data_IF_166443489799
#
_entry.id   IF_166443489799
#
_cell.length_a   1.000
_cell.length_b   1.000
_cell.length_c   1.000
_cell.angle_alpha   90.00
_cell.angle_beta   90.00
_cell.angle_gamma   90.00
#
_symmetry.space_group_name_H-M   'P 1'
#
loop_
_entity.id
_entity.type
_entity.pdbx_description
1 polymer ?
#
# COMPACT_ATOMS: atom_id res chain seq x y z
N UNK A 1 8.14 23.54 -15.46
CA UNK A 1 6.91 22.75 -15.80
C UNK A 1 6.63 22.11 -14.61
N UNK A 2 5.32 22.27 -13.76
CA UNK A 2 4.36 21.05 -13.05
C UNK A 2 4.69 19.82 -13.03
N UNK A 3 4.78 18.75 -12.79
CA UNK A 3 4.40 17.73 -12.78
C UNK A 3 3.97 17.15 -11.25
N UNK A 4 3.48 15.58 -11.71
CA UNK A 4 3.18 14.94 -10.61
C UNK A 4 3.67 13.45 -11.02
N UNK A 5 4.03 12.85 -9.75
CA UNK A 5 5.05 11.72 -10.06
C UNK A 5 3.74 10.28 -9.70
N UNK A 6 4.04 9.50 -10.40
CA UNK A 6 3.45 8.19 -10.77
C UNK A 6 4.28 7.39 -10.38
N UNK A 7 3.91 6.05 -10.03
CA UNK A 7 4.59 4.78 -10.11
C UNK A 7 4.05 4.07 -11.25
N UNK A 8 4.79 3.97 -12.43
CA UNK A 8 4.66 2.50 -13.15
C UNK A 8 5.60 2.10 -13.55
N UNK A 9 4.38 0.67 -13.39
CA UNK A 9 5.46 -0.25 -13.91
C UNK A 9 6.79 -0.82 -13.15
N UNK A 10 6.41 -0.18 -11.79
CA UNK A 10 7.35 -0.24 -10.83
C UNK A 10 8.64 0.50 -11.42
N UNK A 11 8.82 1.66 -12.10
CA UNK A 11 9.22 2.45 -12.12
C UNK A 11 8.34 4.60 -11.89
N UNK A 12 9.63 4.79 -11.41
CA UNK A 12 8.92 6.47 -11.56
C UNK A 12 8.14 7.36 -13.05
N UNK A 13 7.21 7.82 -12.91
CA UNK A 13 7.11 8.48 -13.82
C UNK A 13 6.18 9.76 -13.79
N UNK A 14 6.37 10.65 -14.36
CA UNK A 14 5.65 11.97 -14.08
C UNK A 14 4.94 12.60 -15.11
N UNK A 15 3.84 13.05 -14.35
CA UNK A 15 2.37 13.56 -15.77
C UNK A 15 2.87 15.22 -15.55
N UNK A 16 2.23 15.72 -17.01
CA UNK A 16 2.16 17.14 -16.51
C UNK A 16 0.91 17.50 -15.67
N UNK A 17 1.01 18.41 -14.78
CA UNK A 17 -0.21 19.14 -14.41
C UNK A 17 -1.11 19.88 -15.67
N UNK A 18 -2.41 20.00 -15.07
CA UNK A 18 -2.96 20.79 -16.44
C UNK A 18 -3.57 20.08 -16.94
N UNK A 19 -4.10 18.23 -17.48
CA UNK A 19 -4.63 17.59 -18.47
C UNK A 19 -6.07 17.56 -17.58
N UNK A 20 -7.12 18.12 -18.33
CA UNK A 20 -8.31 17.69 -18.09
C UNK A 20 -8.42 16.94 -18.30
N UNK A 21 -9.27 16.39 -16.67
CA UNK A 21 -9.79 14.86 -16.26
C UNK A 21 -11.43 14.96 -16.65
N UNK A 22 -11.29 14.06 -17.79
CA UNK A 22 -13.23 14.49 -18.74
C UNK A 22 -13.79 13.04 -17.48
N UNK A 23 -14.24 13.47 -16.29
CA UNK A 23 -15.01 12.96 -15.67
C UNK A 23 -16.23 12.07 -16.15
N UNK A 24 -16.88 12.51 -17.34
CA UNK A 24 -17.71 11.70 -18.38
C UNK A 24 -17.49 10.27 -18.88
N UNK A 25 -15.96 10.82 -19.33
CA UNK A 25 -15.12 9.79 -19.74
C UNK A 25 -14.94 8.23 -18.68
N UNK A 26 -15.26 8.27 -17.59
CA UNK A 26 -14.96 7.42 -16.34
C UNK A 26 -16.28 7.43 -15.57
N UNK A 27 -16.16 5.78 -15.38
CA UNK A 27 -17.37 5.28 -14.02
C UNK A 27 -16.36 4.70 -12.84
N UNK A 28 -17.05 4.50 -11.82
CA UNK A 28 -16.47 4.22 -10.75
C UNK A 28 -17.71 2.68 -10.17
N UNK A 29 -17.21 1.74 -9.63
CA UNK A 29 -17.85 0.87 -8.94
C UNK A 29 -17.43 -0.47 -8.24
N UNK A 30 -18.16 -1.19 -7.57
CA UNK A 30 -17.43 -2.40 -7.10
C UNK A 30 -16.58 -3.39 -7.80
N UNK A 31 -15.99 -4.15 -8.03
CA UNK A 31 -15.53 -5.10 -8.51
C UNK A 31 -15.64 -6.36 -7.80
N UNK A 32 -16.65 -7.26 -8.42
CA UNK A 32 -17.57 -8.26 -7.85
C UNK A 32 -16.16 -9.17 -7.11
N UNK A 33 -15.37 -9.66 -7.55
CA UNK A 33 -14.06 -10.85 -7.37
C UNK A 33 -12.81 -9.68 -6.87
N UNK A 34 -12.54 -10.90 -5.99
CA UNK A 34 -10.72 -10.87 -5.86
C UNK A 34 -10.10 -11.05 -6.74
N UNK A 35 -10.19 -11.83 -7.41
CA UNK A 35 -9.01 -12.07 -8.86
C UNK A 35 -9.29 -10.89 -9.84
N UNK A 36 -9.69 -10.47 -10.10
CA UNK A 36 -9.68 -9.12 -11.01
C UNK A 36 -9.17 -8.09 -10.31
N UNK A 37 -9.00 -7.66 -9.28
CA UNK A 37 -8.63 -7.00 -8.29
C UNK A 37 -7.31 -7.15 -7.68
N UNK A 38 -7.33 -8.19 -7.78
CA UNK A 38 -5.95 -8.85 -7.21
C UNK A 38 -4.70 -9.00 -8.37
N UNK A 39 -4.98 -9.92 -9.50
CA UNK A 39 -4.20 -9.41 -11.00
C UNK A 39 -3.77 -7.91 -11.12
N UNK A 40 -5.12 -6.77 -11.15
CA UNK A 40 -4.33 -5.46 -11.27
C UNK A 40 -3.77 -4.94 -10.71
N UNK A 41 -3.70 -5.33 -9.24
CA UNK A 41 -2.73 -4.31 -8.03
C UNK A 41 -0.97 -5.35 -8.45
N UNK A 42 -1.14 -7.08 -7.81
CA UNK A 42 -0.46 -7.42 -8.62
C UNK A 42 0.80 -6.82 -10.00
N UNK A 43 0.12 -6.52 -10.47
CA UNK A 43 0.56 -5.86 -12.28
C UNK A 43 1.48 -4.47 -12.23
N UNK A 44 0.25 -3.77 -11.19
CA UNK A 44 0.54 -2.05 -11.49
C UNK A 44 0.79 -1.65 -10.60
N UNK A 45 0.60 -2.25 -8.91
CA UNK A 45 1.12 -1.70 -7.64
C UNK A 45 2.85 -2.35 -7.35
N UNK A 46 3.45 -0.97 -6.85
CA UNK A 46 4.99 -1.48 -6.47
C UNK A 46 5.10 -2.54 -4.95
N UNK A 47 4.17 -2.48 -4.77
CA UNK A 47 4.09 -3.77 -3.48
C UNK A 47 3.82 -5.33 -3.98
N UNK A 48 3.42 -5.80 -5.31
CA UNK A 48 3.15 -6.77 -5.66
C UNK A 48 2.60 -7.81 -5.07
N UNK A 49 1.69 -7.37 -4.07
CA UNK A 49 1.11 -8.02 -2.44
C UNK A 49 -0.77 -7.79 -2.62
N UNK A 50 -1.37 -8.13 -2.25
CA UNK A 50 -2.61 -7.93 -1.95
C UNK A 50 -3.32 -8.52 -0.90
N UNK A 51 -3.73 -7.32 -0.35
CA UNK A 51 -4.00 -7.74 1.62
C UNK A 51 -5.73 -8.50 1.43
N UNK A 52 -6.00 -8.80 2.42
CA UNK A 52 -7.37 -9.17 2.48
C UNK A 52 -8.33 -8.10 2.62
N UNK A 53 -9.09 -8.20 1.29
CA UNK A 53 -10.12 -6.85 1.26
C UNK A 53 -11.42 -7.11 1.76
N UNK A 54 -11.80 -6.31 2.27
CA UNK A 54 -13.40 -5.90 2.71
C UNK A 54 -14.51 -5.36 1.26
N UNK A 55 -13.72 -4.27 0.92
CA UNK A 55 -14.23 -4.04 -0.45
C UNK A 55 -13.60 -3.46 -1.96
N UNK A 56 -13.58 -3.83 -2.55
CA UNK A 56 -12.97 -3.50 -3.97
C UNK A 56 -13.62 -2.38 -4.85
N UNK A 57 -12.72 -1.47 -5.10
CA UNK A 57 -13.72 -0.52 -6.05
C UNK A 57 -12.74 -0.29 -7.55
N UNK A 58 -13.60 -0.64 -8.87
CA UNK A 58 -12.86 -0.74 -9.86
C UNK A 58 -12.82 1.15 -10.47
N UNK A 59 -12.06 1.96 -10.90
CA UNK A 59 -12.30 2.70 -12.13
C UNK A 59 -12.06 2.28 -13.23
N UNK A 60 -13.29 2.56 -14.21
CA UNK A 60 -13.13 2.20 -15.58
C UNK A 60 -13.51 2.87 -16.32
N UNK A 61 -12.40 2.98 -17.62
CA UNK A 61 -12.66 4.31 -18.68
C UNK A 61 -13.68 3.54 -19.64
N UNK A 62 -14.46 4.49 -19.67
CA UNK A 62 -15.43 4.45 -20.95
C UNK A 62 -15.15 4.40 -22.45
N UNK A 63 -15.44 3.49 -23.22
CA UNK A 63 -14.72 3.04 -24.94
C UNK A 63 -16.37 3.17 -25.03
N UNK A 64 -16.05 3.69 -26.10
CA UNK A 64 -17.14 3.73 -27.25
C UNK A 64 -18.20 2.70 -28.13
N UNK A 65 -17.17 2.01 -28.39
CA UNK A 65 -17.76 0.67 -29.02
C UNK A 65 -17.18 -0.60 -28.13
N UNK A 66 -16.21 -0.43 -26.90
CA UNK A 66 -15.65 -1.58 -26.21
C UNK A 66 -16.42 -1.89 -24.87
N UNK A 67 -16.53 -2.66 -24.11
CA UNK A 67 -16.61 -2.86 -22.65
C UNK A 67 -15.41 -1.67 -21.94
N UNK A 68 -16.02 -1.78 -20.88
CA UNK A 68 -15.47 -0.42 -20.23
C UNK A 68 -14.24 -1.14 -19.44
N UNK A 69 -12.92 -0.52 -19.55
CA UNK A 69 -11.64 -0.72 -19.37
C UNK A 69 -11.46 -0.35 -17.90
N UNK A 70 -10.97 -1.30 -17.14
CA UNK A 70 -10.33 -1.50 -15.95
C UNK A 70 -8.75 -0.10 -15.88
N UNK A 71 -8.79 0.42 -14.92
CA UNK A 71 -7.80 1.75 -15.13
C UNK A 71 -7.26 1.94 -13.68
N UNK A 72 -8.02 1.67 -12.70
CA UNK A 72 -7.18 2.03 -11.31
C UNK A 72 -8.33 0.71 -10.42
N UNK A 73 -7.66 0.86 -9.15
CA UNK A 73 -8.11 0.11 -7.68
C UNK A 73 -7.81 0.71 -6.82
N UNK A 74 -8.90 0.43 -5.76
CA UNK A 74 -8.79 1.23 -4.64
C UNK A 74 -9.75 -0.09 -3.81
N UNK A 75 -8.59 -0.91 -2.77
CA UNK A 75 -8.95 -1.83 -2.34
C UNK A 75 -9.18 -0.87 -0.74
N UNK A 76 -9.67 -1.67 0.18
CA UNK A 76 -10.32 -1.19 1.21
C UNK A 76 -10.20 -2.59 2.00
N UNK A 77 -9.51 -3.02 2.44
CA UNK A 77 -9.12 -3.69 3.56
C UNK A 77 -9.00 -4.06 5.53
N UNK A 78 -8.85 -5.21 5.43
CA UNK A 78 -8.76 -5.64 6.99
C UNK A 78 -7.59 -5.06 7.48
N UNK A 79 -7.71 -4.01 8.72
CA UNK A 79 -7.01 -3.17 9.33
C UNK A 79 -5.97 -3.96 10.02
N UNK A 80 -4.83 -3.91 10.33
CA UNK A 80 -3.89 -4.29 11.88
C UNK A 80 -5.02 -4.33 12.68
N UNK A 81 -4.44 -5.13 13.61
CA UNK A 81 -5.43 -5.52 15.25
C UNK A 81 -4.93 -4.28 15.60
N UNK A 82 -5.66 -3.55 16.72
CA UNK A 82 -6.10 -2.19 17.20
C UNK A 82 -5.29 -0.43 16.47
N UNK A 83 -5.31 -1.12 14.99
CA UNK A 83 -4.51 0.00 14.65
C UNK A 83 -5.40 1.22 14.03
N UNK A 84 -7.18 0.58 14.51
CA UNK A 84 -8.19 1.48 13.89
C UNK A 84 -8.79 2.35 15.27
N UNK A 85 -8.46 1.88 15.90
CA UNK A 85 -8.79 2.52 17.69
C UNK A 85 -7.67 3.34 18.24
N UNK A 86 -6.46 2.97 17.60
CA UNK A 86 -5.11 3.76 18.32
C UNK A 86 -5.12 5.03 17.36
N UNK A 87 -5.67 4.42 15.94
CA UNK A 87 -5.14 5.91 15.29
C UNK A 87 -6.87 6.81 14.64
N UNK A 88 -7.91 6.08 14.87
CA UNK A 88 -9.27 6.74 14.44
C UNK A 88 -9.89 6.92 15.82
N UNK A 89 -9.97 6.07 16.60
CA UNK A 89 -11.05 6.39 17.78
C UNK A 89 -11.59 5.46 17.87
N UNK A 90 -12.22 4.80 16.74
CA UNK A 90 -13.53 4.12 16.36
C UNK A 90 -13.07 2.11 16.95
N UNK A 91 -14.10 1.31 16.68
CA UNK A 91 -13.86 -0.10 16.79
C UNK A 91 -13.78 -0.36 15.77
N UNK A 92 -12.58 -1.11 15.93
CA UNK A 92 -11.66 -2.41 14.47
C UNK A 92 -12.63 -2.37 13.72
N UNK A 93 -14.00 -3.06 13.90
CA UNK A 93 -14.66 -3.44 12.50
C UNK A 93 -15.55 -2.15 12.27
N UNK A 94 -15.48 -1.25 12.65
CA UNK A 94 -15.77 -0.03 11.84
C UNK A 94 -14.86 0.49 11.12
N UNK A 95 -13.96 0.36 10.95
CA UNK A 95 -12.63 1.05 10.31
C UNK A 95 -11.98 -0.18 9.00
N UNK A 96 -11.45 0.36 8.22
CA UNK A 96 -10.89 -0.53 6.87
C UNK A 96 -9.49 -0.07 7.01
N UNK A 97 -8.36 -0.62 6.47
CA UNK A 97 -7.47 0.37 5.34
C UNK A 97 -7.97 0.56 3.85
N UNK A 98 -7.03 2.27 3.70
CA UNK A 98 -7.08 1.48 1.86
C UNK A 98 -5.70 1.12 1.67
N UNK A 99 -5.39 -0.21 1.73
CA UNK A 99 -4.72 -0.78 1.84
C UNK A 99 -4.15 -0.70 0.45
N UNK A 100 -4.42 -0.83 -1.00
CA UNK A 100 -4.13 -0.52 -2.21
C UNK A 100 -4.87 0.44 -2.98
N UNK A 101 -4.25 1.18 -3.28
CA UNK A 101 -4.61 2.42 -4.66
C UNK A 101 -3.81 3.04 -5.74
N UNK A 102 -4.07 2.23 -6.57
CA UNK A 102 -3.31 2.12 -7.92
C UNK A 102 -4.60 2.94 -8.91
N UNK A 103 -3.86 3.39 -10.24
CA UNK A 103 -4.23 4.23 -11.10
C UNK A 103 -2.78 4.05 -12.33
N UNK A 104 -3.43 3.09 -13.53
CA UNK A 104 -3.01 3.50 -14.57
C UNK A 104 -2.70 4.31 -15.36
N UNK A 105 -1.00 5.22 -15.73
CA UNK A 105 -0.47 6.29 -15.98
C UNK A 105 -0.98 7.40 -16.72
N UNK A 106 -1.55 6.55 -17.40
CA UNK A 106 -2.92 7.37 -18.76
C UNK A 106 -3.84 8.34 -18.50
N UNK A 107 -4.44 7.31 -17.27
CA UNK A 107 -5.56 8.11 -16.30
C UNK A 107 -5.03 9.63 -15.96
N UNK A 108 -5.57 11.12 -16.47
CA UNK A 108 -4.92 12.12 -16.57
C UNK A 108 -5.21 12.87 -14.63
N UNK A 109 -4.28 13.96 -14.57
CA UNK A 109 -4.30 14.07 -13.50
C UNK A 109 -5.78 14.70 -12.50
N UNK A 110 -5.71 14.77 -11.60
CA UNK A 110 -7.04 14.73 -10.96
C UNK A 110 -7.76 13.48 -10.74
N UNK A 111 -7.60 12.68 -11.31
CA UNK A 111 -8.09 11.43 -11.31
C UNK A 111 -8.07 10.45 -9.89
N UNK A 112 -6.91 10.70 -9.79
CA UNK A 112 -7.02 9.81 -8.03
C UNK A 112 -8.10 10.84 -7.06
N UNK A 113 -8.03 11.81 -6.93
CA UNK A 113 -9.25 12.55 -5.97
C UNK A 113 -10.23 12.62 -6.25
N UNK A 114 -10.64 12.34 -7.27
CA UNK A 114 -11.53 11.96 -8.00
C UNK A 114 -12.31 10.63 -7.56
N UNK A 115 -11.39 9.21 -7.80
CA UNK A 115 -11.81 7.89 -7.86
C UNK A 115 -11.72 7.91 -6.42
N UNK A 116 -10.58 8.25 -5.56
CA UNK A 116 -11.00 7.96 -3.83
C UNK A 116 -12.35 8.79 -3.54
N UNK A 117 -12.65 10.03 -3.91
CA UNK A 117 -14.13 10.52 -3.57
C UNK A 117 -15.59 9.50 -4.06
N UNK A 118 -15.30 8.60 -5.17
CA UNK A 118 -16.50 8.02 -5.36
C UNK A 118 -16.24 6.45 -4.69
N UNK A 119 -14.49 6.54 -4.67
CA UNK A 119 -14.11 4.69 -4.16
C UNK A 119 -15.29 4.52 -2.40
N UNK A 120 -14.50 5.72 -1.85
CA UNK A 120 -15.27 5.82 -0.37
C UNK A 120 -16.71 6.13 -0.46
N UNK A 121 -17.98 6.40 -1.35
CA UNK A 121 -19.04 6.49 -1.62
C UNK A 121 -19.52 4.93 -1.65
N UNK A 122 -18.82 4.57 -2.54
CA UNK A 122 -19.02 2.87 -2.76
C UNK A 122 -18.93 1.94 -1.93
N UNK A 123 -17.83 2.39 -1.02
CA UNK A 123 -17.25 1.24 0.29
C UNK A 123 -18.24 1.63 1.44
N UNK A 124 -19.01 3.34 1.37
CA UNK A 124 -20.03 3.42 2.80
C UNK A 124 -21.96 2.70 2.12
N UNK A 125 -21.74 2.16 0.68
CA UNK A 125 -22.54 1.47 0.14
C UNK A 125 -23.07 -0.27 0.33
N UNK A 126 -22.10 -0.23 -0.10
CA UNK A 126 -21.52 -1.43 0.24
C UNK A 126 -21.22 -2.36 2.00
N UNK A 127 -20.61 -1.28 2.94
CA UNK A 127 -20.18 -1.21 3.75
C UNK A 127 -20.70 -0.11 5.08
N UNK A 128 -21.89 -0.37 5.50
CA UNK A 128 -22.57 1.13 6.01
C UNK A 128 -22.18 1.57 7.62
N UNK A 129 -21.20 0.36 7.77
CA UNK A 129 -21.12 0.30 9.10
C UNK A 129 -19.38 1.55 9.86
N UNK A 130 -19.21 1.28 8.01
CA UNK A 130 -17.66 1.41 8.43
C UNK A 130 -17.54 3.35 8.54
N UNK A 131 -17.11 3.70 9.54
CA UNK A 131 -17.19 4.92 10.07
C UNK A 131 -15.54 5.83 9.49
N UNK A 132 -14.40 4.84 9.55
CA UNK A 132 -12.92 5.50 9.35
C UNK A 132 -12.42 4.36 8.41
N UNK A 133 -11.55 5.53 7.45
CA UNK A 133 -10.63 4.55 6.64
C UNK A 133 -9.46 5.18 6.85
N UNK A 134 -8.55 4.34 7.35
CA UNK A 134 -6.85 4.30 7.09
C UNK A 134 -6.30 3.90 5.93
N UNK A 135 -4.96 5.12 6.00
CA UNK A 135 -3.90 4.83 4.75
C UNK A 135 -2.72 5.19 5.49
N UNK A 136 -1.61 4.01 4.63
CA UNK A 136 -0.45 4.04 5.17
C UNK A 136 0.27 4.69 3.94
N UNK A 137 1.52 5.78 4.16
CA UNK A 137 2.40 6.02 2.92
C UNK A 137 3.89 5.63 3.70
N UNK A 138 4.35 4.83 3.17
CA UNK A 138 5.84 4.17 3.39
C UNK A 138 7.10 5.37 2.97
N UNK A 139 7.74 6.27 3.57
CA UNK A 139 8.59 7.35 3.38
C UNK A 139 10.11 6.69 2.79
N UNK A 140 10.63 5.26 3.07
CA UNK A 140 11.71 4.96 2.58
C UNK A 140 11.72 4.39 1.48
N UNK A 141 12.63 4.94 0.39
CA UNK A 141 13.12 4.96 -0.92
C UNK A 141 13.82 3.77 -0.66
N UNK A 142 13.93 2.43 -2.00
CA UNK A 142 14.57 0.94 -1.61
C UNK A 142 14.37 1.13 -3.15
N UNK A 143 15.83 0.64 -3.33
CA UNK A 143 17.03 0.32 -5.25
C UNK A 143 16.83 -1.27 -4.79
N UNK A 144 17.61 -1.63 -5.47
CA UNK A 144 18.44 -3.20 -6.22
C UNK A 144 19.55 -2.88 -5.42
N UNK A 145 19.99 -3.86 -5.32
CA UNK A 145 21.63 -3.83 -5.17
C UNK A 145 22.61 -3.09 -5.94
N UNK A 146 21.79 -3.16 -7.80
CA UNK A 146 22.83 -2.43 -8.03
C UNK A 146 22.52 -0.98 -8.77
N UNK A 147 21.48 -0.62 -7.89
CA UNK A 147 20.74 1.38 -7.65
C UNK A 147 20.00 1.46 -8.11
N UNK A 148 19.64 0.48 -8.81
CA UNK A 148 18.04 0.55 -9.67
C UNK A 148 17.20 1.01 -8.94
N UNK A 149 16.30 2.27 -9.04
CA UNK A 149 15.13 2.46 -7.76
C UNK A 149 14.08 1.56 -8.11
N UNK A 150 13.48 0.91 -7.21
CA UNK A 150 11.97 0.01 -7.22
C UNK A 150 11.03 0.95 -6.70
N UNK A 151 11.32 1.41 -5.33
CA UNK A 151 10.30 2.85 -5.18
C UNK A 151 10.70 3.55 -4.45
N UNK A 152 10.54 5.40 -5.01
CA UNK A 152 10.77 6.09 -4.77
C UNK A 152 10.62 6.64 -3.36
N UNK A 153 10.14 5.96 -2.53
CA UNK A 153 9.16 6.70 -0.89
C UNK A 153 7.94 7.69 -1.12
N UNK A 154 7.36 7.71 -0.15
CA UNK A 154 6.11 8.68 -0.75
C UNK A 154 5.52 8.78 0.44
N UNK A 155 5.27 10.39 0.68
CA UNK A 155 4.42 10.88 2.12
C UNK A 155 3.10 10.81 2.01
N UNK A 156 2.59 10.62 1.13
CA UNK A 156 1.25 10.43 0.91
C UNK A 156 0.55 11.42 0.51
N UNK A 157 1.09 12.06 -0.65
CA UNK A 157 0.82 13.36 -1.25
C UNK A 157 -0.94 13.38 -1.75
N UNK A 158 -1.56 12.20 -2.45
CA UNK A 158 -2.84 11.88 -2.70
C UNK A 158 -3.50 12.25 -1.12
N UNK A 159 -3.27 11.52 -0.53
CA UNK A 159 -3.70 11.58 0.94
C UNK A 159 -3.82 12.88 1.58
N UNK A 160 -3.50 13.70 1.52
CA UNK A 160 -3.06 14.95 1.91
C UNK A 160 -4.16 15.93 1.19
N UNK A 161 -3.62 15.75 -0.55
CA UNK A 161 -4.83 16.46 -0.99
C UNK A 161 -6.13 16.07 -1.35
N UNK A 162 -6.56 14.63 -0.82
CA UNK A 162 -7.67 14.17 -0.74
C UNK A 162 -8.01 14.64 0.82
N UNK A 163 -8.17 15.32 1.68
CA UNK A 163 -8.12 15.90 3.45
C UNK A 163 -7.87 14.88 4.12
N UNK A 164 -6.88 13.83 3.72
CA UNK A 164 -6.61 12.71 4.87
C UNK A 164 -5.67 13.90 5.96
N UNK A 165 -6.31 13.30 7.18
CA UNK A 165 -5.39 13.45 8.58
C UNK A 165 -4.37 13.10 8.74
N UNK A 166 -3.06 13.90 8.96
CA UNK A 166 -1.95 13.40 9.30
C UNK A 166 -2.66 12.88 10.73
N UNK A 167 -2.22 11.70 11.49
CA UNK A 167 -2.49 11.30 12.91
C UNK A 167 -0.98 10.58 13.00
N UNK A 168 0.15 11.11 12.75
CA UNK A 168 1.45 10.36 13.11
C UNK A 168 2.17 9.29 12.08
N UNK A 169 3.00 8.54 13.23
CA UNK A 169 4.15 7.44 12.20
C UNK A 169 3.81 6.19 13.05
N UNK A 170 4.03 5.19 12.31
CA UNK A 170 4.06 3.97 12.71
C UNK A 170 5.53 3.78 13.43
N UNK A 171 5.63 2.75 14.31
CA UNK A 171 6.96 2.63 15.14
C UNK A 171 8.21 2.51 14.26
N UNK A 172 9.00 2.89 14.52
CA UNK A 172 10.69 2.57 13.76
C UNK A 172 10.64 0.81 13.84
N UNK A 173 11.03 0.22 12.99
CA UNK A 173 11.14 -0.93 12.89
C UNK A 173 12.27 -1.20 12.11
N UNK A 174 13.29 -2.45 12.11
CA UNK A 174 14.36 -2.99 11.47
C UNK A 174 13.28 -4.25 10.72
N UNK A 175 13.65 -3.61 9.12
CA UNK A 175 13.83 -4.79 8.30
C UNK A 175 14.78 -4.86 7.30
N UNK A 176 14.36 -6.54 6.60
CA UNK A 176 15.68 -6.56 5.60
C UNK A 176 14.82 -6.33 4.93
N UNK A 177 15.56 -6.53 3.82
CA UNK A 177 15.60 -5.82 2.17
C UNK A 177 16.60 -6.95 1.31
N UNK A 178 15.82 -7.69 0.33
CA UNK A 178 16.32 -8.45 -0.37
C UNK A 178 17.05 -7.82 -1.64
N UNK A 179 17.98 -8.36 -2.18
CA UNK A 179 18.49 -7.66 -3.78
C UNK A 179 18.32 -7.07 -4.76
N UNK A 180 16.55 -6.96 -4.86
CA UNK A 180 15.94 -6.41 -5.79
C UNK A 180 15.15 -5.62 -5.15
N UNK A 181 15.16 -4.96 -3.87
CA UNK A 181 14.96 -3.96 -2.82
C UNK A 181 13.20 -3.93 -2.60
N UNK A 182 12.73 -5.40 -2.45
CA UNK A 182 11.64 -5.79 -1.92
C UNK A 182 12.42 -6.19 -0.28
N UNK A 183 11.59 -5.60 0.57
CA UNK A 183 10.91 -6.03 2.09
C UNK A 183 10.93 -7.85 1.96
N UNK A 184 11.70 -8.41 3.20
CA UNK A 184 11.06 -10.07 3.50
C UNK A 184 10.14 -9.38 5.07
N UNK A 185 9.01 -9.89 4.43
CA UNK A 185 7.91 -9.65 5.66
C UNK A 185 8.27 -10.46 6.68
N UNK A 186 8.20 -9.68 8.12
CA UNK A 186 8.88 -10.54 9.16
C UNK A 186 7.65 -11.49 9.78
N UNK A 187 6.64 -11.95 9.08
CA UNK A 187 5.73 -13.13 9.10
C UNK A 187 5.65 -13.82 8.90
N UNK A 188 6.78 -14.18 7.22
CA UNK A 188 7.40 -14.86 6.65
C UNK A 188 8.56 -15.26 7.53
N UNK A 189 9.67 -14.63 8.04
CA UNK A 189 10.56 -15.31 8.51
C UNK A 189 10.25 -15.97 9.58
N UNK A 190 9.12 -15.43 10.63
CA UNK A 190 8.68 -15.93 11.64
C UNK A 190 7.57 -17.26 11.64
N UNK A 191 7.51 -17.52 9.91
CA UNK A 191 6.75 -18.40 9.83
C UNK A 191 7.83 -19.78 9.67
N UNK A 192 8.97 -19.56 9.19
CA UNK A 192 9.88 -20.08 8.94
C UNK A 192 10.56 -20.82 9.95
N UNK A 193 11.08 -19.52 10.88
CA UNK A 193 11.43 -20.14 12.27
C UNK A 193 10.95 -21.00 12.90
N UNK A 194 9.09 -20.50 13.16
CA UNK A 194 8.66 -21.55 14.02
C UNK A 194 8.24 -22.98 13.54
N UNK A 195 8.13 -23.42 12.09
CA UNK A 195 7.77 -24.21 11.59
C UNK A 195 5.85 -23.88 11.09
N UNK A 196 5.48 -23.05 11.28
CA UNK A 196 4.32 -22.24 10.99
C UNK A 196 3.52 -23.10 9.72
N UNK A 197 2.11 -23.31 9.84
CA UNK A 197 1.01 -23.21 8.11
C UNK A 197 1.51 -22.35 7.36
N UNK A 198 1.72 -22.95 6.49
CA UNK A 198 2.60 -21.87 4.96
C UNK A 198 3.97 -21.85 5.04
N UNK A 199 4.37 -22.30 6.23
CA UNK A 199 6.25 -21.86 6.20
C UNK A 199 7.09 -22.30 5.11
N UNK A 200 6.59 -23.36 4.29
CA UNK A 200 7.10 -23.81 3.16
C UNK A 200 7.13 -22.79 1.58
N UNK A 201 5.86 -22.41 1.90
CA UNK A 201 5.71 -21.17 0.68
C UNK A 201 6.48 -20.12 1.29
N UNK A 202 6.72 -19.58 2.47
CA UNK A 202 7.73 -18.78 2.70
C UNK A 202 9.25 -18.94 2.12
N UNK A 203 9.68 -20.24 2.91
CA UNK A 203 10.53 -20.73 2.31
C UNK A 203 11.25 -20.39 1.10
N UNK A 204 10.25 -20.88 0.10
CA UNK A 204 10.68 -21.08 -1.38
C UNK A 204 10.10 -19.66 -1.77
N UNK A 205 9.59 -18.50 -0.95
CA UNK A 205 9.62 -17.51 -1.49
C UNK A 205 11.06 -16.37 -0.77
N UNK A 206 11.94 -17.10 0.24
CA UNK A 206 12.40 -16.50 0.76
C UNK A 206 14.18 -16.72 -0.26
N UNK A 207 14.07 -18.29 -0.63
CA UNK A 207 14.98 -18.77 -1.95
C UNK A 207 14.78 -18.13 -3.07
N UNK A 208 13.53 -17.19 -3.75
CA UNK A 208 13.73 -16.67 -4.35
C UNK A 208 14.14 -15.10 -4.43
N UNK A 209 14.07 -15.00 -3.08
CA UNK A 209 14.95 -13.55 -2.48
C UNK A 209 16.16 -13.29 -2.81
N UNK A 210 17.33 -14.79 -3.22
CA UNK A 210 18.60 -14.85 -3.07
C UNK A 210 18.92 -15.52 -1.76
N UNK A 211 18.20 -16.19 -1.12
CA UNK A 211 18.65 -17.26 -0.02
C UNK A 211 19.12 -18.51 -0.44
N UNK A 212 20.03 -18.96 0.44
CA UNK A 212 20.45 -20.11 0.17
C UNK A 212 19.94 -21.44 0.56
N UNK A 213 19.81 -22.46 0.26
CA UNK A 213 18.63 -23.67 0.68
C UNK A 213 19.09 -23.70 2.04
N UNK A 214 18.34 -24.45 2.81
CA UNK A 214 18.78 -25.22 4.22
C UNK A 214 19.71 -26.26 3.83
N UNK A 215 20.93 -26.41 5.26
CA UNK A 215 21.76 -27.28 5.26
C UNK A 215 21.38 -28.68 5.82
N UNK A 216 21.64 -29.78 5.50
CA UNK A 216 21.69 -31.23 6.12
C UNK A 216 21.90 -31.11 7.74
N UNK A 217 20.86 -30.92 8.57
CA UNK A 217 21.06 -30.73 10.24
C UNK A 217 20.50 -29.65 10.54
N UNK A 218 20.17 -28.53 9.23
CA UNK A 218 19.93 -27.06 10.20
C UNK A 218 18.73 -26.72 10.43
N UNK A 219 18.38 -26.36 11.82
CA UNK A 219 16.91 -26.30 11.86
C UNK A 219 16.51 -24.80 11.45
N UNK A 220 15.09 -25.05 11.36
CA UNK A 220 14.57 -23.79 10.93
C UNK A 220 14.88 -22.52 11.23
N UNK A 221 15.16 -21.85 12.61
CA UNK A 221 15.78 -20.96 13.10
C UNK A 221 17.66 -20.42 12.79
N UNK A 222 17.93 -21.39 13.15
CA UNK A 222 19.89 -21.06 12.48
C UNK A 222 19.67 -20.93 11.32
N UNK A 223 18.91 -21.38 10.62
CA UNK A 223 18.87 -21.18 8.91
C UNK A 223 18.33 -19.86 8.43
N UNK A 224 16.90 -19.53 9.19
CA UNK A 224 16.93 -17.96 9.05
C UNK A 224 17.66 -16.78 9.35
N UNK A 225 18.49 -17.47 10.36
CA UNK A 225 19.61 -16.31 10.88
C UNK A 225 20.73 -16.67 10.19
N UNK A 226 21.26 -17.51 9.70
CA UNK A 226 22.33 -17.66 9.00
C UNK A 226 22.26 -16.90 7.84
N UNK A 227 20.98 -16.89 6.80
CA UNK A 227 20.98 -16.39 5.50
C UNK A 227 20.57 -14.93 5.21
N UNK A 228 20.10 -14.99 6.89
CA UNK A 228 20.12 -13.16 6.61
C UNK A 228 21.42 -12.37 7.16
N UNK A 229 21.78 -12.53 7.82
CA UNK A 229 23.38 -12.64 8.28
C UNK A 229 24.67 -12.82 6.68
N UNK A 230 24.53 -13.79 6.68
CA UNK A 230 25.76 -14.43 5.41
C UNK A 230 25.42 -13.96 3.89
N UNK A 231 23.63 -13.84 3.97
CA UNK A 231 22.81 -13.64 2.76
C UNK A 231 22.71 -12.13 2.60
N UNK A 232 22.74 -12.65 0.83
CA UNK A 232 22.12 -11.32 -0.10
C UNK A 232 21.26 -9.76 0.08
N UNK A 233 21.12 -9.98 1.71
CA UNK A 233 19.81 -9.23 2.47
C UNK A 233 20.54 -7.89 2.99
N UNK A 234 19.94 -6.63 3.12
CA UNK A 234 20.61 -5.98 3.78
C UNK A 234 19.63 -5.09 4.93
N UNK A 235 19.97 -5.00 6.31
CA UNK A 235 19.26 -4.89 7.30
C UNK A 235 18.98 -3.51 7.39
N UNK A 236 17.71 -2.73 7.10
CA UNK A 236 17.38 -1.16 7.29
C UNK A 236 16.70 -1.02 8.22
N UNK A 237 16.89 0.37 8.71
CA UNK A 237 15.69 0.52 9.55
C UNK A 237 15.42 1.45 9.09
N UNK A 238 13.41 1.31 9.22
CA UNK A 238 12.27 1.91 8.94
C UNK A 238 11.78 3.36 9.53
N UNK A 239 11.96 3.86 9.23
CA UNK A 239 11.74 5.07 9.94
C UNK A 239 9.92 4.95 10.40
N UNK A 240 9.11 4.19 10.43
CA UNK A 240 7.62 4.29 10.05
C UNK A 240 7.14 4.91 9.30
N UNK A 241 5.82 4.01 9.07
CA UNK A 241 4.78 4.60 8.09
C UNK A 241 4.55 5.89 8.32
N UNK A 242 3.69 6.68 7.46
CA UNK A 242 3.07 8.14 7.63
C UNK A 242 1.79 7.60 7.69
N UNK A 243 0.79 7.79 8.63
CA UNK A 243 -0.53 7.56 8.89
C UNK A 243 -1.33 8.69 8.87
N UNK A 244 -2.48 8.22 7.82
CA UNK A 244 -3.62 9.27 7.14
C UNK A 244 -5.76 8.49 7.63
N UNK A 245 -6.35 9.66 8.04
CA UNK A 245 -7.63 8.91 8.68
C UNK A 245 -8.36 9.87 8.11
N UNK A 246 -9.45 9.19 7.65
CA UNK A 246 -10.84 9.78 7.21
C UNK A 246 -11.68 8.93 8.14
N UNK A 247 -12.73 10.28 8.54
CA UNK A 247 -13.70 10.31 9.12
C UNK A 247 -14.32 10.14 7.52
N UNK A 248 -15.80 8.97 7.65
CA UNK A 248 -16.51 9.05 6.81
C UNK A 248 -17.75 8.88 7.56
N UNK A 249 -18.70 9.97 7.36
CA UNK A 249 -19.98 10.22 8.11
C UNK A 249 -20.87 10.29 7.12
N UNK A 250 -22.15 9.41 7.39
CA UNK A 250 -23.67 10.24 7.11
C UNK A 250 -24.11 11.33 7.85
N UNK A 251 -23.97 12.44 7.06
CA UNK A 251 -24.35 13.83 6.93
C UNK A 251 -24.83 14.30 8.77
N UNK A 252 -24.84 14.07 9.95
CA UNK A 252 -25.06 14.66 10.75
C UNK A 252 -24.05 14.35 12.56
N UNK A 253 -23.52 13.18 12.34
CA UNK A 253 -22.68 12.51 13.40
C UNK A 253 -20.99 12.86 13.59
N UNK A 254 -20.83 13.91 14.66
CA UNK A 254 -19.38 14.65 15.06
C UNK A 254 -18.81 13.07 15.64
N UNK A 255 -17.87 12.78 14.95
CA UNK A 255 -17.16 11.93 15.80
C UNK A 255 -16.14 12.15 16.45
N UNK A 256 -16.46 13.09 17.88
CA UNK A 256 -15.93 12.76 18.90
C UNK A 256 -15.20 11.72 18.62
N UNK A 257 -13.86 11.83 19.51
CA UNK A 257 -12.44 10.77 19.36
C UNK A 257 -11.94 10.79 18.21
N UNK A 258 -12.42 11.96 17.48
CA UNK A 258 -10.94 11.91 16.04
C UNK A 258 -9.54 12.48 16.59
N UNK A 259 -8.24 11.94 16.65
CA UNK A 259 -7.14 12.86 16.97
C UNK A 259 -6.99 14.12 16.08
N UNK A 260 -6.64 14.88 16.55
CA UNK A 260 -6.38 16.39 15.99
C UNK A 260 -4.76 16.17 14.61
N UNK A 261 -5.45 16.88 14.06
CA UNK A 261 -4.15 16.38 13.07
C UNK A 261 -2.89 16.82 13.09
N UNK A 262 -2.32 16.44 12.73
CA UNK A 262 -0.42 16.60 12.71
C UNK A 262 -0.07 17.39 11.37
N UNK A 263 0.48 18.78 11.43
CA UNK A 263 1.61 18.90 10.04
C UNK A 263 1.53 18.04 9.24
N UNK A 264 1.74 17.92 7.93
CA UNK A 264 1.91 17.31 6.90
C UNK A 264 3.58 16.96 6.90
N UNK A 265 3.75 15.44 6.41
CA UNK A 265 5.10 15.22 6.02
C UNK A 265 5.12 16.10 4.89
N UNK A 266 6.53 16.68 4.19
CA UNK A 266 6.76 17.37 2.79
C UNK A 266 7.84 16.36 2.38
N UNK A 267 8.60 15.62 2.61
CA UNK A 267 9.21 15.10 2.35
C UNK A 267 9.91 13.59 2.43
N UNK A 268 10.23 13.13 1.62
CA UNK A 268 10.63 11.48 1.64
C UNK A 268 11.97 11.42 2.26
N UNK A 269 12.52 10.37 3.40
CA UNK A 269 13.24 10.10 3.95
C UNK A 269 14.68 9.66 3.05
N UNK A 270 15.32 9.68 3.01
CA UNK A 270 16.65 9.69 1.99
C UNK A 270 17.35 8.26 2.24
N UNK A 271 17.24 7.76 1.08
CA UNK A 271 17.80 6.27 1.23
C UNK A 271 18.76 6.05 1.86
N UNK A 272 19.15 5.16 3.00
CA UNK A 272 20.28 4.12 3.67
C UNK A 272 21.38 4.40 3.02
N UNK A 273 22.51 5.00 3.57
CA UNK A 273 23.63 5.00 2.97
C UNK A 273 24.24 3.53 2.86
N UNK A 274 24.84 3.35 1.77
CA UNK A 274 25.25 1.78 1.41
C UNK A 274 24.37 0.70 0.78
N UNK A 275 22.84 0.97 0.23
CA UNK A 275 22.46 0.24 -0.53
C UNK A 275 22.33 0.68 -1.76
#
# INVERSE_FOLDING_TARGET
MEVSQRWRERKDSYRKRGEAFIKVSYGVDVIPDDKTAKDFVIQHHYSGSYPAARCRVGLYRQRKFFPAELVGVAVFSVSARGSVEKRAGVPSVEGVDLGRFVLLDDVPFNGETWFLRRAFKCLLREKSDIRAVLAYSDPLPRSTIEGKMIMPGHVGTIYQAFNGRYVGKTNQEWMWIDPFGKTIPRRALSKIRNGECGSNGAYERLILSGADKIKKGENSKAYVDRVLEDGPFSRVKHPGNLAYVWAIQYKNETLGGFPPPLPYEKKVHKPPRGL
#
